data_IF_546764485157
#
_entry.id   IF_546764485157
#
_cell.length_a   1.000
_cell.length_b   1.000
_cell.length_c   1.000
_cell.angle_alpha   90.00
_cell.angle_beta   90.00
_cell.angle_gamma   90.00
#
_symmetry.space_group_name_H-M   'P 1'
#
loop_
_entity.id
_entity.type
_entity.pdbx_description
1 polymer ?
#
# COMPACT_ATOMS: atom_id res chain seq x y z
N UNK A 1 46.07 52.21 -4.95
CA UNK A 1 45.41 50.73 -6.25
C UNK A 1 44.71 49.91 -4.84
N UNK A 2 43.33 49.43 -4.57
CA UNK A 2 42.31 48.65 -3.92
C UNK A 2 42.02 47.56 -5.37
N UNK A 3 43.12 46.14 -4.88
CA UNK A 3 42.62 45.27 -5.66
C UNK A 3 41.54 44.26 -4.72
N UNK A 4 40.14 45.03 -5.00
CA UNK A 4 38.71 44.32 -4.76
C UNK A 4 39.06 42.82 -5.56
N UNK A 5 38.91 42.06 -4.07
CA UNK A 5 38.92 40.25 -4.81
C UNK A 5 37.32 40.40 -4.39
N UNK A 6 36.49 40.09 -5.94
CA UNK A 6 35.31 39.55 -5.79
C UNK A 6 35.43 38.01 -5.37
N UNK A 7 34.92 37.68 -4.53
CA UNK A 7 34.62 36.01 -4.31
C UNK A 7 33.57 35.81 -4.97
N UNK A 8 33.67 34.71 -5.60
CA UNK A 8 32.85 34.01 -6.76
C UNK A 8 31.21 33.93 -5.60
N UNK A 9 30.19 34.48 -6.22
CA UNK A 9 28.33 34.60 -5.38
C UNK A 9 28.54 32.72 -5.56
N UNK A 10 28.39 32.81 -4.04
CA UNK A 10 28.45 31.21 -3.58
C UNK A 10 27.17 30.67 -3.48
N UNK A 11 27.44 29.93 -4.65
CA UNK A 11 25.73 28.89 -5.33
C UNK A 11 24.80 28.88 -4.40
N UNK A 12 23.74 29.00 -5.08
CA UNK A 12 22.29 29.24 -3.99
C UNK A 12 22.29 27.63 -3.60
N UNK A 13 22.42 28.22 -2.27
CA UNK A 13 22.44 26.63 -1.08
C UNK A 13 21.55 25.88 -1.14
N UNK A 14 21.82 24.43 -2.19
CA UNK A 14 20.45 23.80 -2.27
C UNK A 14 19.80 23.28 -0.97
N UNK A 15 18.39 23.53 -0.47
CA UNK A 15 17.95 23.66 0.69
C UNK A 15 17.67 21.46 0.58
N UNK A 16 18.16 20.58 1.53
CA UNK A 16 17.25 19.56 1.59
C UNK A 16 16.64 19.17 2.12
N UNK A 17 15.29 19.52 1.90
CA UNK A 17 14.18 18.99 2.30
C UNK A 17 12.92 17.94 2.01
N UNK A 18 11.83 17.68 2.41
CA UNK A 18 11.39 16.62 1.72
C UNK A 18 10.67 16.84 0.38
N UNK A 19 10.50 18.11 0.35
CA UNK A 19 10.16 18.45 -0.84
C UNK A 19 10.96 18.65 -2.34
N UNK A 20 12.13 18.97 -1.95
CA UNK A 20 13.47 18.31 -2.71
C UNK A 20 13.12 16.79 -3.41
N UNK A 21 12.49 16.17 -2.43
CA UNK A 21 12.54 14.23 -3.09
C UNK A 21 11.48 14.04 -3.53
N UNK A 22 10.29 15.00 -3.62
CA UNK A 22 9.14 14.86 -3.94
C UNK A 22 9.30 14.09 -5.80
N UNK A 23 10.20 15.21 -5.76
CA UNK A 23 9.85 14.93 -7.95
C UNK A 23 10.99 13.34 -8.17
N UNK A 24 11.06 12.83 -7.34
CA UNK A 24 11.93 11.30 -7.58
C UNK A 24 10.38 10.06 -7.39
N UNK A 25 11.06 9.56 -8.12
CA UNK A 25 10.55 8.08 -7.84
C UNK A 25 10.36 7.28 -6.88
N UNK A 26 9.67 6.22 -6.68
CA UNK A 26 9.89 5.55 -5.17
C UNK A 26 10.86 4.44 -5.57
N UNK A 27 11.26 4.07 -6.33
CA UNK A 27 12.21 3.22 -6.58
C UNK A 27 13.78 3.87 -6.88
N UNK A 28 14.07 5.04 -7.29
CA UNK A 28 15.33 5.87 -6.99
C UNK A 28 15.19 6.23 -5.17
N UNK A 29 14.12 6.75 -4.88
CA UNK A 29 14.02 7.33 -3.48
C UNK A 29 14.59 6.10 -2.46
N UNK A 30 14.23 4.78 -2.92
CA UNK A 30 14.46 3.18 -2.05
C UNK A 30 15.73 2.98 -2.20
N UNK A 31 16.17 2.81 -3.37
CA UNK A 31 17.22 2.84 -4.10
C UNK A 31 18.50 3.61 -2.96
N UNK A 32 18.44 5.28 -3.37
CA UNK A 32 19.20 5.61 -2.11
C UNK A 32 18.91 5.98 -0.76
N UNK A 33 18.17 5.45 -0.28
CA UNK A 33 18.00 4.86 1.15
C UNK A 33 18.45 3.75 1.41
N UNK A 34 18.91 2.94 0.56
CA UNK A 34 19.83 1.78 0.60
C UNK A 34 21.18 2.20 0.60
N UNK A 35 21.43 2.43 -0.45
CA UNK A 35 23.12 2.90 -0.34
C UNK A 35 23.41 3.63 0.67
N UNK A 36 22.90 4.86 0.91
CA UNK A 36 22.97 5.51 2.26
C UNK A 36 23.04 4.97 3.58
N UNK A 37 22.23 3.99 3.86
CA UNK A 37 22.52 3.07 4.67
C UNK A 37 23.23 2.24 4.91
N UNK A 38 24.08 1.48 3.83
CA UNK A 38 24.55 0.60 3.20
C UNK A 38 26.20 1.24 3.60
N UNK A 39 26.77 2.49 2.97
CA UNK A 39 27.32 3.51 3.35
C UNK A 39 27.75 3.71 5.25
N UNK A 40 27.02 3.97 5.51
CA UNK A 40 26.95 4.49 6.79
C UNK A 40 27.24 2.87 7.38
N UNK A 41 26.59 2.17 7.38
CA UNK A 41 27.27 0.21 7.80
C UNK A 41 28.96 0.28 7.85
N UNK A 42 29.42 0.39 6.45
CA UNK A 42 30.60 0.30 6.23
C UNK A 42 31.77 1.45 6.96
N UNK A 43 30.72 2.47 6.95
CA UNK A 43 31.86 3.67 7.48
C UNK A 43 31.58 3.25 9.46
N UNK A 44 30.55 2.40 9.64
CA UNK A 44 30.71 2.19 11.63
C UNK A 44 31.61 0.40 10.95
N UNK A 45 31.70 -0.31 10.38
CA UNK A 45 32.37 -1.65 10.03
C UNK A 45 33.57 -1.32 10.09
N UNK A 46 34.31 -0.38 9.57
CA UNK A 46 35.45 0.19 9.92
C UNK A 46 36.20 1.28 11.03
N UNK A 47 35.36 1.12 12.03
CA UNK A 47 35.83 1.58 13.63
C UNK A 47 35.53 3.01 13.09
N UNK A 48 35.19 3.79 12.19
CA UNK A 48 35.19 5.43 11.57
C UNK A 48 33.75 5.35 12.40
N UNK A 49 33.84 6.87 13.38
CA UNK A 49 32.87 7.91 13.75
C UNK A 49 31.59 8.36 12.96
N UNK A 50 30.70 8.18 12.69
CA UNK A 50 30.07 9.20 11.44
C UNK A 50 29.52 10.41 12.84
N UNK A 51 30.59 11.35 12.97
CA UNK A 51 30.07 12.99 12.84
C UNK A 51 28.86 13.76 12.50
N UNK A 52 28.74 14.79 13.29
CA UNK A 52 27.51 15.67 13.03
C UNK A 52 27.98 16.50 11.98
N UNK A 53 27.37 16.58 10.83
CA UNK A 53 27.60 17.23 9.26
C UNK A 53 28.43 16.65 8.65
N UNK A 54 29.07 15.36 8.92
CA UNK A 54 29.88 15.05 7.82
C UNK A 54 29.05 13.96 6.79
N UNK A 55 29.63 14.07 5.56
CA UNK A 55 29.02 13.26 4.24
C UNK A 55 27.89 12.09 4.85
N UNK A 56 28.49 11.10 6.02
CA UNK A 56 27.68 10.03 6.32
C UNK A 56 26.36 10.47 6.83
N UNK A 57 26.49 11.05 7.67
CA UNK A 57 25.35 12.01 8.31
C UNK A 57 24.65 13.12 7.52
N UNK A 58 25.14 13.59 6.58
CA UNK A 58 24.13 14.45 5.73
C UNK A 58 23.51 13.27 4.61
N UNK A 59 24.35 12.03 4.19
CA UNK A 59 23.30 11.11 3.44
C UNK A 59 22.04 10.41 4.59
N UNK A 60 22.56 10.48 5.65
CA UNK A 60 21.56 9.64 6.82
C UNK A 60 20.30 10.61 6.67
N UNK A 61 20.29 12.01 6.91
CA UNK A 61 19.27 12.76 6.54
C UNK A 61 18.74 12.80 5.08
N UNK A 62 19.51 12.50 4.39
CA UNK A 62 18.47 12.75 3.04
C UNK A 62 18.03 11.61 3.15
N UNK A 63 18.73 10.48 3.19
CA UNK A 63 17.87 9.15 3.51
C UNK A 63 16.37 9.19 4.94
N UNK A 64 16.16 9.97 5.73
CA UNK A 64 15.39 9.93 6.23
C UNK A 64 14.27 10.86 5.69
N UNK A 65 14.75 12.03 4.73
CA UNK A 65 13.98 13.08 4.32
C UNK A 65 12.70 11.97 3.09
N UNK A 66 14.05 10.86 2.53
CA UNK A 66 13.45 10.30 1.53
C UNK A 66 12.63 9.30 1.99
N UNK A 67 12.80 9.05 2.86
CA UNK A 67 11.28 7.78 3.84
C UNK A 67 10.52 8.27 4.21
N UNK A 68 10.41 9.45 4.85
CA UNK A 68 9.39 10.26 4.71
C UNK A 68 8.33 10.87 3.75
N UNK A 69 9.13 11.42 2.87
CA UNK A 69 8.47 10.98 1.49
C UNK A 69 7.73 9.90 0.87
N UNK A 70 8.34 9.07 0.78
CA UNK A 70 7.74 7.33 0.96
C UNK A 70 6.51 7.09 1.56
N UNK A 71 6.55 7.06 2.82
CA UNK A 71 6.02 6.72 4.15
C UNK A 71 4.67 7.53 3.53
N UNK A 72 4.43 9.21 3.03
CA UNK A 72 3.55 9.98 3.05
C UNK A 72 3.10 9.35 1.85
N UNK A 73 3.31 8.89 0.76
CA UNK A 73 2.83 8.70 -0.32
C UNK A 73 2.10 7.69 -0.27
N UNK A 74 2.05 6.31 0.52
CA UNK A 74 2.13 5.52 0.96
C UNK A 74 0.74 5.31 1.77
N UNK A 75 0.95 5.88 2.64
CA UNK A 75 0.17 6.05 4.07
C UNK A 75 -1.13 7.42 3.97
N UNK A 76 -0.60 8.38 3.21
CA UNK A 76 -1.25 10.08 3.42
C UNK A 76 -0.69 10.66 4.37
N UNK A 77 -0.21 10.17 5.44
CA UNK A 77 0.54 10.46 6.92
C UNK A 77 1.35 11.45 6.99
N UNK A 78 1.98 12.24 8.38
CA UNK A 78 3.18 12.45 8.27
C UNK A 78 3.60 11.56 9.22
N UNK A 79 5.45 11.20 8.43
CA UNK A 79 5.91 10.00 9.26
C UNK A 79 6.35 10.72 10.84
N UNK A 80 6.59 11.93 11.18
CA UNK A 80 7.23 12.36 12.21
C UNK A 80 6.31 12.54 13.61
N UNK A 81 5.11 12.74 12.78
CA UNK A 81 3.42 12.88 13.46
C UNK A 81 3.27 11.21 13.46
N UNK A 82 3.14 10.53 13.15
CA UNK A 82 3.05 8.88 13.47
C UNK A 82 3.90 8.23 14.23
N UNK A 83 5.52 8.77 13.89
CA UNK A 83 5.95 8.02 14.89
C UNK A 83 6.14 8.49 16.40
N UNK A 84 5.87 10.02 16.51
CA UNK A 84 5.15 10.65 17.66
C UNK A 84 4.35 9.74 18.55
N UNK A 85 3.05 9.69 18.09
CA UNK A 85 1.95 8.58 18.34
C UNK A 85 2.54 7.46 18.83
N UNK A 86 3.25 6.86 17.63
CA UNK A 86 4.00 5.26 18.37
C UNK A 86 4.63 5.51 19.33
N UNK A 87 5.60 6.36 19.83
CA UNK A 87 6.33 6.59 21.36
C UNK A 87 5.57 6.90 22.03
N UNK A 88 4.39 7.52 22.10
CA UNK A 88 3.44 8.17 23.59
C UNK A 88 2.51 6.89 23.72
N UNK A 89 2.77 6.19 22.87
CA UNK A 89 1.60 4.46 23.42
C UNK A 89 2.69 3.96 23.54
N UNK A 90 4.12 3.82 23.17
CA UNK A 90 4.99 2.76 24.02
C UNK A 90 5.04 3.27 25.43
N UNK A 91 5.46 4.40 25.42
CA UNK A 91 5.38 5.05 26.70
C UNK A 91 4.32 4.34 27.72
N UNK A 92 2.70 4.68 27.48
CA UNK A 92 1.48 4.35 27.88
C UNK A 92 1.22 3.00 28.07
N UNK A 93 1.70 1.90 27.33
CA UNK A 93 1.38 0.64 27.33
C UNK A 93 2.67 0.21 28.58
N UNK A 94 3.81 0.87 28.43
CA UNK A 94 5.21 0.30 29.71
C UNK A 94 4.44 0.12 30.68
N UNK A 95 4.03 1.64 30.70
CA UNK A 95 3.65 2.34 32.12
C UNK A 95 2.06 1.07 32.67
N UNK A 96 1.20 0.76 32.00
CA UNK A 96 0.29 0.20 31.93
C UNK A 96 0.54 -1.74 32.00
N UNK A 97 1.97 -2.24 32.29
CA UNK A 97 2.21 -3.39 31.73
C UNK A 97 1.30 -3.84 30.61
N UNK A 98 0.89 -2.97 29.28
CA UNK A 98 0.15 -3.43 28.06
C UNK A 98 1.13 -3.86 27.60
N UNK A 99 0.56 -4.67 25.93
CA UNK A 99 1.36 -4.52 24.56
C UNK A 99 1.06 -3.04 23.36
N UNK A 100 1.87 -2.45 23.37
CA UNK A 100 1.65 -1.70 22.29
C UNK A 100 0.90 -1.92 21.25
N UNK A 101 0.14 -1.08 20.63
CA UNK A 101 -0.26 -1.24 18.76
C UNK A 101 0.01 -0.41 18.27
N UNK A 102 0.86 -0.26 17.72
CA UNK A 102 1.62 0.22 16.80
C UNK A 102 1.05 0.51 15.44
N UNK A 103 -0.43 0.89 15.22
CA UNK A 103 -0.84 0.77 13.64
C UNK A 103 -0.29 2.03 13.18
N UNK A 104 -0.29 1.61 11.50
CA UNK A 104 0.24 2.39 10.95
C UNK A 104 -1.37 2.83 9.99
N UNK A 105 -1.47 4.40 10.17
CA UNK A 105 -2.66 4.84 9.31
C UNK A 105 -2.57 4.51 8.35
N UNK A 106 -3.66 4.29 7.39
CA UNK A 106 -4.02 3.66 5.76
C UNK A 106 -4.44 4.88 5.22
N UNK A 107 -4.64 5.10 4.05
CA UNK A 107 -4.67 6.45 3.56
C UNK A 107 -6.33 5.43 2.87
N UNK A 108 -7.15 6.18 3.14
CA UNK A 108 -8.95 6.32 2.79
C UNK A 108 -8.59 6.01 1.30
N UNK A 109 -9.40 4.96 0.33
CA UNK A 109 -9.34 5.32 -0.61
C UNK A 109 -10.02 6.21 -1.27
N UNK A 110 -9.27 7.02 -2.64
CA UNK A 110 -10.12 7.87 -2.82
C UNK A 110 -11.29 7.57 -3.49
N UNK A 111 -11.86 6.38 -3.93
CA UNK A 111 -12.63 5.79 -4.80
C UNK A 111 -13.65 4.54 -3.52
N UNK A 112 -15.00 4.82 -3.19
CA UNK A 112 -15.57 4.01 -2.61
C UNK A 112 -16.24 2.96 -3.31
N UNK A 113 -16.59 1.72 -3.28
CA UNK A 113 -16.70 0.81 -3.26
C UNK A 113 -18.78 1.18 -3.55
N UNK A 114 -19.20 0.87 -4.85
CA UNK A 114 -20.68 1.08 -5.29
C UNK A 114 -21.47 0.24 -3.86
N UNK A 115 -22.72 0.67 -3.20
CA UNK A 115 -23.13 0.04 -2.80
C UNK A 115 -23.69 -1.29 -3.21
N UNK A 116 -24.66 -1.95 -2.23
CA UNK A 116 -25.17 -3.38 -2.80
C UNK A 116 -26.48 -3.42 -3.59
N UNK A 117 -26.97 -1.98 -3.20
CA UNK A 117 -28.10 -1.31 -3.85
C UNK A 117 -28.04 -1.00 -5.28
N UNK A 118 -27.03 -0.62 -6.01
CA UNK A 118 -26.62 -0.28 -7.42
C UNK A 118 -26.98 -1.35 -8.02
N UNK A 119 -26.83 -2.51 -7.91
CA UNK A 119 -26.74 -3.81 -8.43
C UNK A 119 -28.02 -4.56 -8.39
N UNK A 120 -28.76 -3.94 -7.79
CA UNK A 120 -30.11 -4.55 -7.21
C UNK A 120 -31.40 -4.47 -8.41
N UNK A 121 -31.03 -3.60 -9.66
CA UNK A 121 -31.67 -3.82 -10.37
C UNK A 121 -31.19 -4.47 -11.72
N UNK A 122 -30.15 -5.08 -11.62
CA UNK A 122 -29.41 -5.84 -12.77
C UNK A 122 -30.57 -7.36 -12.90
N UNK A 123 -30.53 -8.07 -13.81
CA UNK A 123 -30.67 -9.31 -14.31
C UNK A 123 -29.76 -10.11 -13.82
N UNK A 124 -30.01 -12.09 -13.15
CA UNK A 124 -28.84 -12.38 -12.92
C UNK A 124 -27.74 -12.98 -14.02
N UNK A 125 -27.91 -12.88 -15.31
CA UNK A 125 -26.64 -12.95 -16.43
C UNK A 125 -25.81 -11.66 -16.24
N UNK A 126 -26.70 -10.39 -16.09
CA UNK A 126 -25.95 -9.11 -16.08
C UNK A 126 -24.95 -9.00 -14.64
N UNK A 127 -25.54 -9.13 -13.62
CA UNK A 127 -25.21 -9.84 -12.54
C UNK A 127 -23.56 -10.42 -12.39
N UNK A 128 -23.98 -11.91 -13.09
CA UNK A 128 -22.64 -12.46 -13.39
C UNK A 128 -21.51 -12.10 -14.07
N UNK A 129 -21.83 -11.10 -15.48
CA UNK A 129 -21.17 -10.26 -16.42
C UNK A 129 -20.84 -8.77 -15.77
N UNK A 130 -20.98 -8.74 -14.56
CA UNK A 130 -20.49 -7.19 -14.24
C UNK A 130 -19.50 -8.10 -13.24
N UNK A 131 -19.99 -9.13 -12.31
CA UNK A 131 -19.12 -9.44 -11.48
C UNK A 131 -17.71 -9.83 -11.65
N UNK A 132 -17.96 -10.47 -12.94
CA UNK A 132 -16.63 -10.81 -14.11
C UNK A 132 -15.40 -10.18 -14.15
N UNK A 133 -16.43 -9.08 -14.84
CA UNK A 133 -15.94 -7.56 -15.78
C UNK A 133 -14.71 -7.40 -14.64
N UNK A 134 -15.59 -6.95 -12.90
CA UNK A 134 -15.05 -6.47 -12.32
C UNK A 134 -13.61 -7.51 -11.82
N UNK A 135 -13.86 -8.41 -11.82
CA UNK A 135 -12.59 -9.32 -11.03
C UNK A 135 -11.04 -8.82 -12.26
N UNK A 136 -12.28 -9.18 -13.33
CA UNK A 136 -10.98 -9.15 -14.49
C UNK A 136 -9.90 -7.71 -14.63
N UNK A 137 -10.51 -6.68 -13.96
CA UNK A 137 -10.08 -5.38 -13.66
C UNK A 137 -9.15 -5.70 -12.52
N UNK A 138 -9.92 -6.25 -11.53
CA UNK A 138 -8.61 -6.15 -10.42
C UNK A 138 -7.38 -7.56 -10.87
N UNK A 139 -7.98 -7.79 -11.64
CA UNK A 139 -6.32 -9.14 -12.32
C UNK A 139 -5.62 -7.72 -13.35
N UNK A 140 -6.33 -7.52 -14.00
CA UNK A 140 -5.27 -6.45 -14.81
C UNK A 140 -4.73 -5.50 -14.23
N UNK A 141 -5.11 -5.13 -13.44
CA UNK A 141 -4.02 -3.95 -11.84
C UNK A 141 -3.31 -4.51 -11.37
N UNK A 142 -3.58 -5.77 -10.88
CA UNK A 142 -2.48 -6.97 -10.02
C UNK A 142 -1.44 -7.04 -10.76
N UNK A 143 -1.81 -7.54 -12.50
CA UNK A 143 -0.50 -7.76 -13.48
C UNK A 143 0.23 -6.48 -13.68
N UNK A 144 -0.31 -5.51 -13.75
CA UNK A 144 0.23 -4.29 -14.41
C UNK A 144 1.88 -3.99 -13.40
N UNK A 145 1.97 -4.61 -12.19
CA UNK A 145 3.36 -4.37 -11.25
C UNK A 145 3.25 -2.92 -10.94
N UNK A 146 1.83 -1.97 -10.97
CA UNK A 146 2.12 -0.84 -11.47
C UNK A 146 3.00 0.00 -9.81
N UNK A 147 3.21 0.79 -10.05
CA UNK A 147 4.26 1.78 -9.05
C UNK A 147 3.33 2.62 -8.40
N UNK A 148 1.97 2.53 -8.73
CA UNK A 148 1.11 4.03 -8.05
C UNK A 148 0.12 3.29 -7.51
N UNK A 149 -0.29 3.81 -6.08
CA UNK A 149 -0.91 3.29 -4.53
C UNK A 149 -2.44 3.63 -5.38
N UNK A 150 -2.65 4.65 -6.09
CA UNK A 150 -4.10 4.61 -6.80
C UNK A 150 -4.83 3.05 -7.69
N UNK A 151 -3.97 2.45 -8.49
CA UNK A 151 -4.35 1.20 -9.00
C UNK A 151 -4.26 0.51 -8.11
N UNK A 152 -3.86 0.01 -6.82
CA UNK A 152 -3.92 -0.82 -6.04
C UNK A 152 -5.56 -0.53 -5.08
N UNK A 153 -5.77 1.13 -4.92
CA UNK A 153 -7.13 0.99 -4.60
C UNK A 153 -8.07 0.87 -5.60
N UNK A 154 -8.02 0.66 -6.87
CA UNK A 154 -8.71 0.48 -7.88
C UNK A 154 -9.03 -0.98 -7.80
N UNK A 155 -8.56 -1.59 -7.96
CA UNK A 155 -8.15 -3.01 -7.71
C UNK A 155 -9.39 -3.44 -6.43
N UNK A 156 -8.57 -2.60 -5.39
CA UNK A 156 -9.82 -2.77 -4.51
C UNK A 156 -10.86 -2.57 -4.54
N UNK A 157 -11.06 -1.81 -4.52
CA UNK A 157 -12.58 -1.56 -4.93
C UNK A 157 -13.05 -1.98 -6.17
N UNK A 158 -12.90 -2.46 -7.45
CA UNK A 158 -13.37 -3.21 -8.08
C UNK A 158 -13.40 -4.40 -7.24
N UNK A 159 -12.44 -4.99 -6.57
CA UNK A 159 -12.77 -6.41 -5.61
C UNK A 159 -14.22 -6.64 -4.98
N UNK A 160 -14.38 -5.04 -4.16
CA UNK A 160 -15.19 -5.28 -3.09
C UNK A 160 -16.78 -4.97 -4.32
N UNK A 161 -16.78 -4.27 -5.47
CA UNK A 161 -17.70 -4.51 -6.29
C UNK A 161 -18.22 -6.03 -7.15
N UNK A 162 -16.94 -6.67 -7.55
CA UNK A 162 -17.16 -7.68 -8.02
C UNK A 162 -17.89 -8.79 -6.68
N UNK A 163 -17.47 -8.33 -5.75
CA UNK A 163 -18.28 -9.21 -4.20
C UNK A 163 -19.21 -9.16 -4.59
N UNK A 164 -19.53 -7.68 -4.11
CA UNK A 164 -20.89 -6.95 -3.78
C UNK A 164 -22.13 -7.41 -5.15
N UNK A 165 -21.92 -7.70 -6.05
CA UNK A 165 -22.52 -8.07 -7.68
C UNK A 165 -22.90 -9.62 -7.07
N UNK A 166 -21.58 -10.29 -6.96
CA UNK A 166 -21.86 -11.73 -6.64
C UNK A 166 -22.83 -12.24 -5.46
N UNK A 167 -22.58 -11.35 -4.55
CA UNK A 167 -23.41 -11.68 -3.25
C UNK A 167 -25.18 -11.38 -3.86
N UNK A 168 -25.46 -10.67 -4.71
CA UNK A 168 -27.06 -10.21 -4.96
C UNK A 168 -27.21 -11.21 -5.60
N UNK A 169 -26.33 -11.82 -6.99
CA UNK A 169 -26.61 -12.83 -7.67
C UNK A 169 -27.07 -14.32 -6.63
N UNK A 170 -25.85 -14.36 -5.47
CA UNK A 170 -26.24 -15.67 -4.38
C UNK A 170 -27.32 -15.41 -3.68
N UNK A 171 -27.58 -14.26 -3.43
CA UNK A 171 -28.54 -14.30 -2.31
C UNK A 171 -30.08 -14.45 -3.45
N UNK A 172 -30.12 -14.26 -4.37
CA UNK A 172 -31.37 -14.50 -5.76
C UNK A 172 -31.61 -16.06 -5.77
N UNK A 173 -29.87 -16.71 -6.32
CA UNK A 173 -30.10 -17.87 -7.21
C UNK A 173 -30.68 -18.99 -5.36
N UNK A 174 -30.33 -18.43 -4.25
CA UNK A 174 -30.21 -19.19 -3.05
C UNK A 174 -31.87 -19.12 -3.00
N UNK A 175 -32.78 -18.05 -2.86
CA UNK A 175 -34.38 -17.94 -3.10
C UNK A 175 -34.84 -18.15 -3.93
N UNK A 176 -34.12 -18.41 -4.96
CA UNK A 176 -34.66 -19.34 -5.98
C UNK A 176 -35.31 -20.91 -5.88
N UNK A 177 -33.84 -21.40 -5.09
CA UNK A 177 -33.67 -22.64 -4.45
C UNK A 177 -34.71 -22.97 -3.81
N UNK A 178 -34.56 -21.99 -2.74
CA UNK A 178 -35.78 -22.62 -2.13
C UNK A 178 -37.07 -22.28 -1.65
N UNK A 179 -37.99 -22.05 -3.08
CA UNK A 179 -39.21 -21.87 -3.89
C UNK A 179 -38.93 -22.44 -4.83
N UNK A 180 -37.81 -23.35 -5.21
CA UNK A 180 -37.88 -24.47 -6.36
C UNK A 180 -38.67 -25.52 -5.47
N UNK A 181 -39.56 -26.32 -5.89
CA UNK A 181 -40.38 -27.24 -5.47
C UNK A 181 -39.30 -28.46 -4.96
N UNK A 182 -39.21 -29.46 -4.72
CA UNK A 182 -37.86 -30.51 -4.74
C UNK A 182 -38.05 -31.25 -6.12
N UNK A 183 -36.89 -30.96 -6.55
CA UNK A 183 -36.39 -31.89 -7.66
C UNK A 183 -35.84 -32.51 -7.62
N UNK A 184 -36.07 -34.17 -7.86
CA UNK A 184 -35.87 -35.27 -7.26
C UNK A 184 -34.01 -35.60 -7.25
N UNK A 185 -33.47 -36.14 -6.03
CA UNK A 185 -32.67 -36.70 -5.80
C UNK A 185 -31.94 -37.53 -7.05
N UNK A 186 -31.62 -36.95 -7.99
CA UNK A 186 -30.48 -37.51 -8.70
C UNK A 186 -29.24 -37.78 -8.40
N UNK A 187 -29.45 -38.56 -8.08
CA UNK A 187 -28.19 -39.88 -7.67
C UNK A 187 -27.28 -39.45 -8.47
N UNK A 188 -26.03 -38.53 -7.99
CA UNK A 188 -24.43 -38.34 -8.53
C UNK A 188 -24.14 -39.81 -8.70
N UNK A 189 -24.21 -40.71 -9.16
CA UNK A 189 -23.46 -41.84 -9.75
C UNK A 189 -22.06 -41.42 -9.73
N UNK A 190 -21.04 -41.72 -8.65
CA UNK A 190 -19.91 -41.88 -8.53
C UNK A 190 -19.10 -42.75 -8.93
N UNK A 191 -18.97 -43.43 -10.52
CA UNK A 191 -17.78 -44.76 -10.51
C UNK A 191 -17.07 -44.81 -9.64
N UNK A 192 -17.24 -46.10 -8.77
CA UNK A 192 -16.27 -46.60 -7.87
C UNK A 192 -15.03 -47.00 -8.58
N UNK A 193 -14.04 -47.18 -7.51
CA UNK A 193 -12.14 -47.69 -8.37
C UNK A 193 -13.11 -49.10 -8.64
N UNK A 194 -12.41 -49.66 -10.14
CA UNK A 194 -11.92 -51.09 -10.19
C UNK A 194 -11.21 -51.28 -9.23
N UNK A 195 -11.57 -52.74 -8.29
CA UNK A 195 -10.24 -53.57 -7.46
C UNK A 195 -9.14 -54.25 -8.33
N UNK A 196 -8.41 -54.49 -8.23
CA UNK A 196 -7.39 -55.26 -8.74
C UNK A 196 -7.74 -56.58 -8.08
N UNK A 197 -8.29 -57.63 -8.58
CA UNK A 197 -7.67 -58.96 -8.14
C UNK A 197 -7.26 -59.58 -9.63
#
# INVERSE_FOLDING_TARGET
MTKVIDFPLAGEAVVVNEEFFEKFADAALLMMCFESVADAVEVVGEDVKIRDRDEIHVKLIEACMALAVLFRRRTGHDVQQVSADHLDEERRCLLAGEVARLLIPVKASPINPLPASAFAGLSDHALAQVSFNYASRVNDHIKGNCPTVIELDLAQTHSLDAMSALSVLISRLANTALQGRPVGADKFSIPGPETLQ
#
